data_IF_432999746310
#
_entry.id   IF_432999746310
#
_cell.length_a   1.000
_cell.length_b   1.000
_cell.length_c   1.000
_cell.angle_alpha   90.00
_cell.angle_beta   90.00
_cell.angle_gamma   90.00
#
_symmetry.space_group_name_H-M   'P 1'
#
loop_
_entity.id
_entity.type
_entity.pdbx_description
1 polymer ?
#
# COMPACT_ATOMS: atom_id res chain seq x y z
N UNK A 1 19.03 12.87 7.22
CA UNK A 1 17.69 12.85 6.94
C UNK A 1 16.77 12.46 6.12
N UNK A 2 17.17 14.24 5.16
CA UNK A 2 16.48 14.18 3.58
C UNK A 2 17.19 13.21 2.51
N UNK A 3 18.57 13.18 2.27
CA UNK A 3 18.56 11.99 1.67
C UNK A 3 17.89 10.74 1.84
N UNK A 4 17.84 10.33 3.38
CA UNK A 4 17.30 8.96 3.92
C UNK A 4 16.00 8.85 3.57
N UNK A 5 14.92 10.06 3.62
CA UNK A 5 13.73 10.30 3.08
C UNK A 5 13.73 10.08 1.43
N UNK A 6 14.73 10.76 1.22
CA UNK A 6 14.09 10.13 -0.69
C UNK A 6 14.78 9.04 -1.01
N UNK A 7 15.52 8.46 -0.75
CA UNK A 7 15.98 6.92 -0.81
C UNK A 7 15.00 5.69 -0.65
N UNK A 8 14.10 6.69 1.07
CA UNK A 8 13.20 5.28 1.76
C UNK A 8 11.90 5.12 0.71
N UNK A 9 10.79 6.34 0.29
CA UNK A 9 9.89 6.56 -0.47
C UNK A 9 9.89 6.12 -1.80
N UNK A 10 11.34 5.82 -2.33
CA UNK A 10 11.41 5.06 -3.65
C UNK A 10 11.21 3.58 -3.49
N UNK A 11 10.80 3.13 -2.14
CA UNK A 11 10.48 1.75 -1.81
C UNK A 11 9.13 1.01 -1.65
N UNK A 12 8.26 2.43 -1.00
CA UNK A 12 7.08 1.97 -0.97
C UNK A 12 5.83 1.62 -2.20
N UNK A 13 6.15 1.73 -3.43
CA UNK A 13 4.85 1.50 -4.18
C UNK A 13 5.34 0.57 -5.28
N UNK A 14 4.18 -0.20 -5.19
CA UNK A 14 3.82 -1.71 -6.25
C UNK A 14 2.28 -1.89 -5.73
N UNK A 15 1.09 -2.14 -6.22
CA UNK A 15 1.01 -1.93 -7.84
C UNK A 15 -0.90 -1.29 -7.57
N UNK A 16 -0.99 -0.94 -8.94
CA UNK A 16 -2.25 -0.35 -8.96
C UNK A 16 -3.41 -1.31 -9.86
N UNK A 17 -4.14 -2.20 -9.18
CA UNK A 17 -5.47 -2.85 -9.69
C UNK A 17 -6.36 -2.29 -10.70
N UNK A 18 -6.36 -2.84 -12.03
CA UNK A 18 -7.08 -3.22 -12.86
C UNK A 18 -8.12 -4.04 -12.46
N UNK A 19 -9.60 -3.93 -12.70
CA UNK A 19 -10.23 -5.61 -12.13
C UNK A 19 -11.73 -5.04 -13.23
N UNK A 20 -11.72 -5.51 -14.37
CA UNK A 20 -12.82 -5.72 -15.29
C UNK A 20 -13.98 -6.39 -14.59
N UNK A 21 -15.08 -6.09 -14.94
CA UNK A 21 -16.42 -6.77 -14.78
C UNK A 21 -16.54 -7.52 -15.27
N UNK A 22 -17.09 -8.90 -14.85
CA UNK A 22 -17.58 -9.70 -15.20
C UNK A 22 -18.39 -10.90 -14.88
N UNK A 23 -19.92 -10.76 -14.75
CA UNK A 23 -20.69 -12.29 -14.54
C UNK A 23 -21.14 -12.40 -12.74
N UNK A 24 -21.45 -12.03 -12.37
CA UNK A 24 -22.74 -12.38 -10.91
C UNK A 24 -23.01 -13.82 -11.19
N UNK A 25 -22.06 -15.01 -11.56
CA UNK A 25 -21.85 -16.43 -11.19
C UNK A 25 -20.30 -16.72 -10.64
N UNK A 26 -20.18 -16.00 -9.29
CA UNK A 26 -18.57 -16.03 -9.12
C UNK A 26 -18.38 -16.53 -7.91
N UNK A 27 -17.68 -18.03 -7.99
CA UNK A 27 -17.45 -18.46 -6.56
C UNK A 27 -17.17 -17.25 -5.13
N UNK A 28 -18.06 -17.65 -3.93
CA UNK A 28 -17.39 -16.81 -2.43
C UNK A 28 -15.86 -16.45 -2.53
N UNK A 29 -14.35 -17.18 -3.34
CA UNK A 29 -13.45 -16.62 -3.54
C UNK A 29 -13.33 -15.27 -4.49
N UNK A 30 -13.74 -15.16 -5.42
CA UNK A 30 -13.94 -14.25 -6.64
C UNK A 30 -14.66 -13.18 -5.73
N UNK A 31 -16.04 -13.23 -5.39
CA UNK A 31 -16.90 -12.02 -4.55
C UNK A 31 -15.42 -11.41 -3.68
N UNK A 32 -14.83 -11.98 -2.74
CA UNK A 32 -13.97 -11.66 -2.00
C UNK A 32 -12.72 -10.50 -2.46
N UNK A 33 -11.84 -11.59 -3.41
CA UNK A 33 -10.94 -10.68 -3.99
C UNK A 33 -11.32 -9.44 -4.91
N UNK A 34 -12.84 -9.56 -5.62
CA UNK A 34 -13.21 -8.22 -5.98
C UNK A 34 -13.72 -7.13 -5.24
N UNK A 35 -14.02 -7.40 -4.16
CA UNK A 35 -14.32 -6.50 -2.48
C UNK A 35 -13.01 -5.67 -2.39
N UNK A 36 -11.31 -6.84 -2.21
CA UNK A 36 -10.75 -6.42 -1.72
C UNK A 36 -9.83 -5.19 -2.75
N UNK A 37 -9.89 -5.93 -4.05
CA UNK A 37 -9.32 -5.13 -4.85
C UNK A 37 -9.96 -3.37 -5.54
N UNK A 38 -11.49 -3.11 -5.07
CA UNK A 38 -12.13 -2.39 -5.30
C UNK A 38 -11.43 -1.35 -4.11
N UNK A 39 -11.52 -1.90 -2.45
CA UNK A 39 -10.74 -0.80 -1.91
C UNK A 39 -9.10 -0.22 -2.10
N UNK A 40 -8.82 -0.91 -2.59
CA UNK A 40 -7.32 -0.81 -3.76
C UNK A 40 -8.04 0.54 -4.41
N UNK A 41 -8.56 0.50 -5.41
CA UNK A 41 -9.01 1.33 -6.34
C UNK A 41 -9.69 2.38 -6.22
N UNK A 42 -10.24 2.40 -5.29
CA UNK A 42 -11.10 3.34 -4.30
C UNK A 42 -9.83 4.74 -3.94
N UNK A 43 -8.81 4.36 -4.22
CA UNK A 43 -7.87 5.47 -3.34
C UNK A 43 -7.70 6.64 -4.60
N UNK A 44 -7.75 5.99 -6.05
CA UNK A 44 -7.42 6.93 -7.17
C UNK A 44 -6.21 6.75 -7.85
N UNK A 45 -5.45 5.97 -6.92
CA UNK A 45 -3.85 5.95 -7.34
C UNK A 45 -3.79 4.83 -8.38
N UNK A 46 -2.65 5.87 -9.33
CA UNK A 46 -2.24 5.22 -10.62
C UNK A 46 -0.98 5.66 -10.68
N UNK A 47 0.11 4.34 -11.54
CA UNK A 47 1.23 4.25 -11.59
C UNK A 47 1.99 5.72 -11.84
N UNK A 48 1.06 6.57 -12.68
CA UNK A 48 1.42 7.65 -13.01
C UNK A 48 1.95 8.93 -12.24
N UNK A 49 0.57 8.29 -11.07
CA UNK A 49 0.69 9.41 -9.74
C UNK A 49 2.16 8.90 -8.95
N UNK A 50 2.62 7.75 -9.04
CA UNK A 50 4.26 7.29 -8.58
C UNK A 50 5.19 8.18 -9.28
N UNK A 51 4.91 8.35 -10.63
CA UNK A 51 6.18 9.22 -11.25
C UNK A 51 6.05 9.66 -10.84
N UNK A 52 5.36 11.03 -10.69
CA UNK A 52 4.73 12.33 -10.65
C UNK A 52 5.84 12.65 -8.86
N UNK A 53 5.12 11.59 -7.55
CA UNK A 53 5.44 11.60 -6.67
C UNK A 53 7.33 11.64 -6.68
N UNK A 54 7.87 10.60 -7.18
CA UNK A 54 9.32 10.39 -7.60
C UNK A 54 9.70 11.73 -8.08
N UNK A 55 9.27 12.66 -9.04
CA UNK A 55 9.65 13.14 -9.55
C UNK A 55 9.51 14.58 -8.80
N UNK A 56 8.68 14.51 -7.89
CA UNK A 56 8.62 15.84 -6.83
C UNK A 56 9.44 15.80 -5.88
N UNK A 57 9.71 14.74 -5.49
CA UNK A 57 10.64 14.19 -4.56
C UNK A 57 12.32 14.46 -5.18
N UNK A 58 12.59 14.23 -6.16
CA UNK A 58 14.03 14.11 -6.89
C UNK A 58 14.01 16.18 -6.88
N UNK A 59 13.29 16.79 -6.89
CA UNK A 59 12.99 18.93 -6.85
C UNK A 59 13.30 19.28 -5.40
N UNK A 60 12.81 18.28 -4.64
CA UNK A 60 12.87 18.86 -3.50
C UNK A 60 14.22 19.32 -3.03
N UNK A 61 13.92 20.84 -2.13
CA UNK A 61 15.52 21.66 -1.92
C UNK A 61 15.74 21.22 0.09
N UNK A 62 14.77 21.19 0.57
CA UNK A 62 15.13 20.89 1.90
C UNK A 62 13.97 19.67 2.37
N UNK A 63 14.28 19.18 3.68
CA UNK A 63 12.99 18.53 4.53
C UNK A 63 11.68 18.45 4.95
N UNK A 64 11.15 20.00 4.70
CA UNK A 64 10.19 20.03 4.65
C UNK A 64 9.08 20.13 3.43
N UNK A 65 9.73 20.40 2.62
CA UNK A 65 9.13 20.07 0.99
C UNK A 65 8.75 18.44 1.02
N UNK A 66 9.67 17.78 1.48
CA UNK A 66 9.89 16.36 1.51
C UNK A 66 8.79 15.69 1.99
N UNK A 67 8.09 16.00 3.25
CA UNK A 67 7.42 16.22 4.27
C UNK A 67 6.12 16.19 4.03
N UNK A 68 6.27 17.30 2.99
CA UNK A 68 4.90 17.81 2.33
C UNK A 68 4.47 16.90 1.30
N UNK A 69 5.24 16.52 1.07
CA UNK A 69 5.08 15.82 -0.55
C UNK A 69 4.63 13.78 -0.06
N UNK A 70 5.53 13.71 1.26
CA UNK A 70 5.57 12.50 1.58
C UNK A 70 3.72 12.40 2.33
N UNK A 71 3.53 13.34 3.17
CA UNK A 71 1.94 13.49 3.24
C UNK A 71 0.84 13.32 2.44
N UNK A 72 1.18 13.91 1.03
CA UNK A 72 0.34 13.62 0.11
C UNK A 72 0.02 12.07 0.17
N UNK A 73 1.17 11.67 -0.26
CA UNK A 73 1.26 10.32 -0.66
C UNK A 73 0.43 9.05 0.21
N UNK A 74 0.58 9.25 1.91
CA UNK A 74 0.07 9.22 2.86
C UNK A 74 -1.42 9.08 2.89
N UNK A 75 -1.94 10.15 2.39
CA UNK A 75 -3.28 10.57 2.75
C UNK A 75 -4.11 9.92 1.85
N UNK A 76 -3.18 9.32 0.13
CA UNK A 76 -3.69 8.72 -0.62
C UNK A 76 -4.37 7.08 -0.25
N UNK A 77 -3.83 6.61 0.94
CA UNK A 77 -3.83 5.25 1.25
C UNK A 77 -4.52 5.30 2.76
N UNK A 78 -4.57 6.29 3.73
CA UNK A 78 -4.96 6.38 5.03
C UNK A 78 -5.93 5.64 4.86
N UNK A 79 -6.54 5.12 4.41
CA UNK A 79 -8.62 5.16 4.25
C UNK A 79 -8.41 3.56 3.89
N UNK A 80 -7.22 3.14 3.29
CA UNK A 80 -7.13 1.52 2.84
C UNK A 80 -7.10 0.47 4.12
N UNK A 81 -6.73 0.67 5.38
CA UNK A 81 -6.92 0.02 6.46
C UNK A 81 -8.27 -0.53 6.47
N UNK A 82 -8.92 0.38 6.95
CA UNK A 82 -10.19 1.24 7.48
C UNK A 82 -11.31 0.45 6.62
N UNK A 83 -10.68 0.72 5.34
CA UNK A 83 -11.58 -0.12 3.90
C UNK A 83 -11.89 -1.42 3.76
N UNK A 84 -10.46 -1.65 4.06
CA UNK A 84 -10.22 -3.56 4.25
C UNK A 84 -10.70 -3.96 5.49
N UNK A 85 -10.65 -3.39 6.42
CA UNK A 85 -10.78 -4.56 8.23
C UNK A 85 -12.56 -4.04 7.78
N UNK A 86 -13.47 -3.66 7.00
CA UNK A 86 -14.97 -3.51 7.13
C UNK A 86 -15.19 -4.13 5.71
N UNK A 87 -14.85 -5.02 5.11
CA UNK A 87 -14.83 -5.64 4.53
C UNK A 87 -15.38 -7.11 5.22
N UNK A 88 -16.65 -7.37 5.29
CA UNK A 88 -17.11 -9.07 5.20
C UNK A 88 -16.98 -10.09 4.14
N UNK A 89 -15.58 -10.91 4.50
CA UNK A 89 -15.74 -11.39 3.64
C UNK A 89 -15.82 -12.74 3.99
N UNK A 90 -15.99 -13.57 2.89
CA UNK A 90 -16.77 -15.14 2.90
C UNK A 90 -15.95 -15.85 3.36
N UNK A 91 -14.56 -16.26 2.54
CA UNK A 91 -13.20 -17.20 2.61
C UNK A 91 -12.67 -16.64 3.86
N UNK A 92 -12.01 -17.85 3.93
CA UNK A 92 -10.68 -17.47 5.44
C UNK A 92 -9.34 -17.19 4.03
N UNK A 93 -9.22 -17.37 3.12
CA UNK A 93 -8.67 -16.83 1.98
C UNK A 93 -8.43 -15.51 1.83
N UNK A 94 -9.72 -15.10 1.70
CA UNK A 94 -9.69 -13.84 1.43
C UNK A 94 -9.60 -12.88 2.62
N UNK A 95 -10.12 -13.16 4.13
CA UNK A 95 -9.71 -12.69 5.14
C UNK A 95 -8.17 -13.04 5.07
N UNK A 96 -7.51 -14.11 4.91
CA UNK A 96 -6.41 -13.83 5.28
C UNK A 96 -5.39 -12.61 4.24
N UNK A 97 -5.63 -12.53 2.69
CA UNK A 97 -5.56 -11.96 2.28
C UNK A 97 -5.54 -9.77 2.79
N UNK A 98 -6.60 -10.19 3.10
CA UNK A 98 -6.98 -8.56 3.43
C UNK A 98 -6.61 -8.47 4.65
N UNK A 99 -6.19 -9.01 5.40
CA UNK A 99 -5.64 -8.82 7.15
C UNK A 99 -4.01 -8.46 6.78
N UNK A 100 -3.21 -9.13 5.60
CA UNK A 100 -2.32 -8.87 4.99
C UNK A 100 -1.58 -7.81 4.91
N UNK A 101 -2.81 -7.21 3.84
CA UNK A 101 -2.73 -5.84 3.21
C UNK A 101 -3.11 -5.46 4.32
N UNK A 102 -3.99 -4.96 4.93
CA UNK A 102 -4.84 -3.98 6.02
C UNK A 102 -3.52 -3.63 6.81
N UNK A 103 -2.50 -4.84 8.01
CA UNK A 103 -1.78 -4.56 8.58
C UNK A 103 -0.62 -4.09 7.94
N UNK A 104 -0.01 -4.32 7.09
CA UNK A 104 0.98 -4.08 5.87
C UNK A 104 1.12 -2.69 5.83
N UNK A 105 0.02 -2.37 5.46
CA UNK A 105 -0.17 -1.17 4.87
C UNK A 105 -0.20 -0.01 6.56
N UNK A 106 -1.19 -0.40 7.38
CA UNK A 106 -1.21 0.43 8.25
C UNK A 106 0.32 0.58 8.84
N UNK A 107 1.24 -0.63 9.19
CA UNK A 107 2.40 -0.20 9.70
C UNK A 107 3.71 0.54 8.79
N UNK A 108 3.35 0.99 7.47
CA UNK A 108 3.60 1.43 6.39
C UNK A 108 3.55 2.99 6.91
N UNK A 109 2.05 3.08 6.55
CA UNK A 109 1.31 5.07 6.88
C UNK A 109 2.08 5.32 8.53
N UNK A 110 1.92 4.54 9.76
CA UNK A 110 2.09 4.62 10.58
C UNK A 110 3.98 4.44 11.05
N UNK A 111 4.75 4.10 10.31
CA UNK A 111 6.12 4.13 10.65
C UNK A 111 6.87 5.67 9.66
N UNK A 112 5.85 5.49 8.62
CA UNK A 112 6.11 7.04 7.80
C UNK A 112 6.09 8.11 8.36
N UNK A 113 4.65 8.47 9.40
CA UNK A 113 4.12 9.31 9.95
C UNK A 113 5.87 9.34 11.27
N UNK A 114 5.94 8.42 11.82
CA UNK A 114 6.56 8.04 12.79
C UNK A 114 8.07 8.81 12.23
N UNK A 115 8.65 7.70 11.20
CA UNK A 115 10.38 8.70 10.36
C UNK A 115 10.15 10.15 10.26
N UNK A 116 9.26 10.79 9.87
CA UNK A 116 8.91 12.06 9.51
C UNK A 116 8.93 13.15 11.05
N UNK A 117 8.07 12.71 11.69
CA UNK A 117 8.56 13.69 13.05
C UNK A 117 9.50 13.63 13.98
N UNK A 118 10.61 12.36 14.02
CA UNK A 118 11.59 11.45 14.89
C UNK A 118 12.85 12.97 14.35
N UNK A 119 13.86 13.07 15.66
CA UNK A 119 14.57 13.87 14.95
C UNK A 119 15.55 12.76 14.24
N UNK A 120 16.79 13.54 13.66
CA UNK A 120 17.69 12.40 12.69
C UNK A 120 18.89 12.21 13.85
N UNK A 121 18.94 12.51 15.14
CA UNK A 121 19.68 12.65 16.52
C UNK A 121 18.78 11.08 17.12
N UNK A 122 17.40 10.91 16.88
CA UNK A 122 16.68 9.69 17.63
C UNK A 122 17.13 8.52 16.86
N UNK A 123 18.23 7.95 16.98
CA UNK A 123 18.44 6.59 15.79
C UNK A 123 17.74 5.70 16.33
N UNK A 124 17.71 5.50 17.55
CA UNK A 124 16.55 4.30 17.87
C UNK A 124 15.01 4.72 17.29
N UNK A 125 14.65 5.82 17.52
CA UNK A 125 13.47 6.15 16.96
C UNK A 125 13.27 5.65 15.75
N UNK A 126 14.44 6.44 14.67
CA UNK A 126 14.39 6.12 13.40
C UNK A 126 14.56 4.89 12.93
N UNK A 127 15.52 3.82 13.89
CA UNK A 127 15.73 2.51 13.33
C UNK A 127 14.14 1.91 13.86
N UNK A 128 13.07 2.42 14.27
CA UNK A 128 11.95 1.68 14.81
C UNK A 128 11.11 1.51 13.64
N UNK A 129 10.92 2.85 13.10
CA UNK A 129 10.53 3.78 12.34
C UNK A 129 10.59 2.43 10.89
N UNK A 130 11.69 2.49 10.45
CA UNK A 130 12.46 1.91 9.49
C UNK A 130 11.90 0.27 9.72
N UNK A 131 11.78 -0.54 11.19
CA UNK A 131 11.75 -1.76 11.15
C UNK A 131 10.28 -1.77 10.59
N UNK A 132 9.17 -1.20 11.65
CA UNK A 132 8.13 -1.00 10.85
C UNK A 132 7.66 -0.88 9.86
N UNK A 133 7.97 0.24 8.96
CA UNK A 133 7.98 0.20 7.52
C UNK A 133 8.78 -1.06 6.42
N UNK A 134 9.73 -1.65 6.39
CA UNK A 134 10.33 -2.98 6.33
C UNK A 134 9.22 -4.54 6.74
N UNK A 135 8.84 -4.42 7.94
CA UNK A 135 7.65 -5.30 8.47
C UNK A 135 6.44 -5.21 7.07
N UNK A 136 5.66 -3.88 7.23
CA UNK A 136 4.60 -3.22 6.80
C UNK A 136 4.84 -4.09 5.16
N UNK A 137 6.04 -3.40 4.65
CA UNK A 137 5.81 -3.84 3.34
C UNK A 137 6.45 -5.15 2.77
N UNK A 138 7.28 -6.04 3.45
CA UNK A 138 7.09 -7.58 3.53
C UNK A 138 5.45 -8.27 3.58
N UNK A 139 4.76 -7.69 4.79
CA UNK A 139 3.32 -7.98 4.65
C UNK A 139 2.04 -7.70 3.50
N UNK A 140 2.71 -6.18 2.84
CA UNK A 140 1.87 -5.78 1.94
C UNK A 140 2.38 -6.90 0.65
N UNK A 141 3.91 -7.37 0.28
CA UNK A 141 3.88 -8.83 -0.59
C UNK A 141 3.35 -9.58 -0.43
N UNK A 142 3.23 -10.18 0.60
CA UNK A 142 2.85 -11.23 1.20
C UNK A 142 1.75 -11.44 0.81
N UNK A 143 0.40 -10.10 1.21
CA UNK A 143 -0.87 -9.90 1.42
C UNK A 143 -1.10 -9.95 -0.90
N UNK A 144 -0.29 -9.17 -1.11
CA UNK A 144 0.04 -9.11 -2.67
C UNK A 144 -0.21 -10.43 -3.62
N UNK A 145 0.94 -11.58 -3.05
CA UNK A 145 1.29 -13.09 -3.61
C UNK A 145 0.03 -13.10 -3.75
N UNK A 146 -1.03 -13.49 -2.22
CA UNK A 146 -1.71 -14.13 -1.93
C UNK A 146 -2.95 -14.15 -2.97
N UNK A 147 -3.24 -12.57 -3.31
CA UNK A 147 -4.12 -12.07 -3.55
C UNK A 147 -3.88 -12.23 -5.51
N UNK A 148 -2.84 -12.38 -5.51
CA UNK A 148 -2.56 -12.53 -7.45
C UNK A 148 -2.30 -14.19 -7.65
N UNK A 149 -1.84 -15.13 -6.76
CA UNK A 149 -1.88 -16.70 -6.87
C UNK A 149 -3.49 -16.95 -7.28
N UNK A 150 -4.73 -16.29 -6.13
CA UNK A 150 -5.84 -16.41 -5.68
C UNK A 150 -6.83 -15.97 -6.94
N UNK A 151 -6.41 -14.69 -7.55
CA UNK A 151 -6.83 -14.00 -8.60
C UNK A 151 -7.02 -14.42 -9.82
N UNK A 152 -5.49 -15.30 -10.08
CA UNK A 152 -4.97 -16.51 -11.19
C UNK A 152 -6.09 -17.80 -11.34
N UNK A 153 -6.16 -18.04 -9.95
CA UNK A 153 -7.29 -19.40 -10.20
C UNK A 153 -8.78 -18.83 -10.34
N UNK A 154 -8.87 -17.41 -9.98
CA UNK A 154 -10.46 -17.37 -10.09
C UNK A 154 -10.25 -16.83 -11.67
N UNK A 155 -9.30 -16.73 -12.79
CA UNK A 155 -9.13 -15.58 -13.65
C UNK A 155 -9.73 -14.34 -13.85
N UNK A 156 -9.20 -13.93 -12.76
CA UNK A 156 -9.34 -11.81 -12.78
C UNK A 156 -8.05 -11.93 -13.68
N UNK A 157 -8.02 -11.27 -14.31
CA UNK A 157 -6.77 -10.52 -15.04
C UNK A 157 -6.37 -9.37 -14.00
N UNK A 158 -5.03 -9.78 -13.73
CA UNK A 158 -4.08 -8.62 -13.15
C UNK A 158 -3.31 -7.77 -13.50
N UNK A 159 -3.27 -8.47 -15.11
CA UNK A 159 -1.66 -7.64 -15.25
C UNK A 159 -2.61 -6.97 -16.61
N UNK A 160 -2.08 -6.11 -17.21
CA UNK A 160 -2.16 -5.95 -19.00
C UNK A 160 -0.58 -5.65 -19.22
N UNK A 161 -0.22 -6.27 -20.29
CA UNK A 161 1.09 -6.19 -21.02
C UNK A 161 1.44 -4.74 -21.06
#
# INVERSE_FOLDING_TARGET
>A
MFNQMRNWVRSIMLVAASVLLLSACGSPEKSDLIAIAKVMADTGYTPQMNQVYQQRLQGVKNEEEAKVIVNEMLAIFEKVPAGLNALSLKTDEGKAIRNDLAQGMQQVLEGTRAAMTLSPQDQAGVLAAQKKIMAGQQQLMQGQNKFMVAAGREGLETDKK
#
